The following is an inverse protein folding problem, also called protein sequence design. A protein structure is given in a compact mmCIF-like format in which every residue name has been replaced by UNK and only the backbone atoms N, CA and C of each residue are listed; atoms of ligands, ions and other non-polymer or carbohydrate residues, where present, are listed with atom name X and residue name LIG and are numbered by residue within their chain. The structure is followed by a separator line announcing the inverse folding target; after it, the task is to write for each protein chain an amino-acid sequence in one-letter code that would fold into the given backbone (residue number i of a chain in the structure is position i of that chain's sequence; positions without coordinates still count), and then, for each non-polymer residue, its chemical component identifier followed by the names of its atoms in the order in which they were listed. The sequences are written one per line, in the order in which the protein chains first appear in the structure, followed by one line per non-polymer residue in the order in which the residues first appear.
data_IF_303180511829
#
_entry.id   IF_303180511829
#
_cell.length_a   1.000
_cell.length_b   1.000
_cell.length_c   1.000
_cell.angle_alpha   90.00
_cell.angle_beta   90.00
_cell.angle_gamma   90.00
#
_symmetry.space_group_name_H-M   'P 1'
#
loop_
_entity.id
_entity.type
_entity.pdbx_description
1 polymer ?
#
# COMPACT_ATOMS: atom_id res chain seq x y z
N UNK A 1 -67.22 -18.94 51.44
CA UNK A 1 -66.78 -18.70 49.59
C UNK A 1 -65.54 -17.47 49.36
N UNK A 2 -64.63 -17.14 50.22
CA UNK A 2 -63.75 -15.71 50.03
C UNK A 2 -62.80 -16.69 50.00
N UNK A 3 -62.28 -17.81 50.18
CA UNK A 3 -60.54 -18.32 50.30
C UNK A 3 -60.37 -18.80 48.78
N UNK A 4 -61.11 -18.63 47.79
CA UNK A 4 -60.86 -19.44 46.30
C UNK A 4 -60.55 -18.64 45.16
N UNK A 5 -60.81 -17.13 45.34
CA UNK A 5 -60.61 -16.11 45.52
C UNK A 5 -58.91 -15.37 45.35
N UNK A 6 -58.91 -15.81 46.51
CA UNK A 6 -57.27 -15.08 46.86
C UNK A 6 -55.99 -16.21 45.99
N UNK A 7 -56.48 -17.69 46.14
CA UNK A 7 -55.34 -18.36 45.79
C UNK A 7 -55.33 -18.31 44.20
N UNK A 8 -56.51 -18.00 42.78
CA UNK A 8 -56.54 -17.66 41.86
C UNK A 8 -55.66 -16.62 41.11
N UNK A 9 -55.50 -15.30 42.02
CA UNK A 9 -55.07 -14.41 41.79
C UNK A 9 -53.46 -14.34 41.99
N UNK A 10 -52.92 -15.51 42.89
CA UNK A 10 -51.55 -15.61 43.71
C UNK A 10 -50.60 -16.39 41.74
N UNK A 11 -51.55 -17.55 41.78
CA UNK A 11 -51.24 -18.37 40.67
C UNK A 11 -51.18 -17.60 39.32
N UNK A 12 -52.31 -16.34 39.15
CA UNK A 12 -51.83 -15.57 37.82
C UNK A 12 -50.53 -14.69 37.90
N UNK A 13 -49.78 -14.65 38.52
CA UNK A 13 -49.20 -13.62 39.25
C UNK A 13 -47.20 -14.32 38.95
N UNK A 14 -47.54 -15.74 39.66
CA UNK A 14 -46.69 -16.12 39.15
C UNK A 14 -45.98 -16.93 37.94
N UNK A 15 -47.41 -16.88 37.22
CA UNK A 15 -47.02 -16.97 35.93
C UNK A 15 -46.66 -15.89 35.15
N UNK A 16 -47.22 -15.11 35.12
CA UNK A 16 -46.78 -13.84 34.39
C UNK A 16 -45.70 -13.13 34.85
N UNK A 17 -45.26 -13.71 35.71
CA UNK A 17 -43.22 -13.34 36.49
C UNK A 17 -42.44 -14.25 35.36
N UNK A 18 -42.97 -15.41 35.37
CA UNK A 18 -42.07 -16.14 34.61
C UNK A 18 -42.26 -16.09 33.56
N UNK A 19 -42.93 -15.78 32.62
CA UNK A 19 -42.69 -15.41 31.31
C UNK A 19 -42.44 -13.94 30.87
N UNK A 20 -42.42 -13.33 31.58
CA UNK A 20 -41.24 -12.09 31.52
C UNK A 20 -40.27 -12.16 31.90
N UNK A 21 -39.66 -13.04 32.92
CA UNK A 21 -38.19 -13.58 33.29
C UNK A 21 -37.61 -14.50 31.56
N UNK A 22 -38.48 -15.64 31.36
CA UNK A 22 -38.02 -16.47 29.89
C UNK A 22 -37.83 -14.87 28.89
N UNK A 23 -38.92 -14.28 28.91
CA UNK A 23 -38.30 -13.07 27.67
C UNK A 23 -37.49 -12.18 27.27
N UNK A 24 -36.98 -11.79 29.05
CA UNK A 24 -35.66 -11.16 29.00
C UNK A 24 -34.54 -12.11 28.94
N UNK A 25 -34.50 -13.34 29.25
CA UNK A 25 -33.46 -14.51 28.91
C UNK A 25 -33.41 -14.78 27.43
N UNK A 26 -34.49 -14.71 26.75
CA UNK A 26 -34.14 -15.14 25.22
C UNK A 26 -34.07 -14.11 24.31
N UNK A 27 -33.89 -12.66 24.98
CA UNK A 27 -33.53 -11.38 24.20
C UNK A 27 -31.87 -11.38 24.59
N UNK A 28 -31.74 -11.65 25.81
CA UNK A 28 -29.95 -12.14 26.18
C UNK A 28 -29.29 -12.92 25.19
N UNK A 29 -29.93 -13.75 24.92
CA UNK A 29 -29.31 -14.54 23.95
C UNK A 29 -29.33 -14.35 21.99
N UNK A 30 -29.92 -13.23 22.24
CA UNK A 30 -29.58 -13.01 20.83
C UNK A 30 -28.91 -11.78 20.44
N UNK A 31 -28.14 -11.81 21.57
CA UNK A 31 -26.63 -10.59 21.29
C UNK A 31 -25.74 -11.77 21.40
N UNK A 32 -25.78 -13.08 20.09
CA UNK A 32 -24.88 -13.62 19.61
C UNK A 32 -23.95 -12.55 18.83
N UNK A 33 -22.56 -12.34 19.31
CA UNK A 33 -22.01 -11.70 18.84
C UNK A 33 -22.17 -12.27 17.21
N UNK A 34 -21.97 -11.33 16.34
CA UNK A 34 -21.60 -11.33 14.87
C UNK A 34 -19.78 -10.98 14.92
N UNK A 35 -19.28 -11.78 15.58
CA UNK A 35 -18.30 -11.76 14.93
C UNK A 35 -18.09 -11.70 13.64
N UNK A 36 -17.47 -10.06 13.42
CA UNK A 36 -17.65 -10.19 12.08
C UNK A 36 -16.11 -11.14 11.51
N UNK A 37 -16.58 -12.36 11.01
CA UNK A 37 -15.31 -12.89 10.15
C UNK A 37 -15.11 -11.95 9.20
N UNK A 38 -13.39 -12.35 9.38
CA UNK A 38 -12.63 -11.61 8.53
C UNK A 38 -13.04 -11.36 7.49
N UNK A 39 -13.33 -10.57 6.68
CA UNK A 39 -14.08 -10.67 5.16
C UNK A 39 -12.83 -10.64 4.15
N UNK A 40 -13.12 -12.06 3.89
CA UNK A 40 -11.72 -12.93 3.45
C UNK A 40 -12.00 -12.00 2.20
N UNK A 41 -10.63 -11.31 1.37
CA UNK A 41 -10.91 -10.77 0.33
C UNK A 41 -10.92 -11.77 -0.64
N UNK A 42 -11.86 -11.59 -1.67
CA UNK A 42 -12.21 -11.92 -2.71
C UNK A 42 -10.92 -12.78 -3.23
N UNK A 43 -10.86 -14.42 -2.98
CA UNK A 43 -9.98 -14.63 -3.97
C UNK A 43 -10.36 -14.98 -5.48
N UNK A 44 -9.12 -14.26 -6.49
CA UNK A 44 -9.44 -13.98 -7.78
C UNK A 44 -8.86 -15.22 -8.38
N UNK A 45 -8.99 -15.79 -9.89
CA UNK A 45 -8.36 -16.86 -10.56
C UNK A 45 -7.18 -15.67 -10.64
N UNK A 46 -6.60 -14.61 -11.14
CA UNK A 46 -5.57 -14.11 -11.63
C UNK A 46 -4.38 -14.16 -9.82
N UNK A 47 -4.72 -14.41 -8.65
CA UNK A 47 -4.16 -14.50 -7.63
C UNK A 47 -3.89 -15.85 -7.45
N UNK A 48 -4.80 -16.56 -7.75
CA UNK A 48 -3.46 -18.18 -7.92
C UNK A 48 -3.21 -18.56 -8.62
N UNK A 49 -2.90 -18.15 -9.91
CA UNK A 49 -1.83 -17.77 -10.96
C UNK A 49 -0.39 -17.14 -10.43
N UNK A 50 -1.01 -16.26 -10.16
CA UNK A 50 0.14 -15.57 -9.16
C UNK A 50 0.97 -15.44 -8.11
N UNK A 51 -0.01 -16.16 -7.10
CA UNK A 51 0.96 -17.62 -5.86
C UNK A 51 1.29 -18.27 -6.41
N UNK A 52 0.76 -19.09 -7.55
CA UNK A 52 1.84 -20.11 -7.67
C UNK A 52 3.18 -19.72 -8.36
N UNK A 53 2.97 -18.93 -9.04
CA UNK A 53 4.19 -18.11 -9.95
C UNK A 53 5.27 -17.55 -9.33
N UNK A 54 4.60 -16.82 -7.80
CA UNK A 54 5.68 -15.52 -7.21
C UNK A 54 6.25 -16.56 -6.01
N UNK A 55 5.24 -17.34 -5.17
CA UNK A 55 5.31 -18.18 -4.05
C UNK A 55 4.88 -19.62 -4.04
N UNK A 56 5.71 -20.37 -5.30
CA UNK A 56 5.58 -21.66 -5.19
C UNK A 56 5.74 -22.35 -4.01
N UNK A 57 4.72 -23.17 -3.55
CA UNK A 57 5.02 -24.26 -2.31
C UNK A 57 5.29 -23.11 -0.96
N UNK A 58 5.26 -21.69 -1.03
CA UNK A 58 4.95 -20.84 0.32
C UNK A 58 3.91 -20.92 1.15
N UNK A 59 3.73 -21.31 2.45
CA UNK A 59 2.24 -20.24 2.70
C UNK A 59 2.65 -19.25 3.18
N UNK A 60 1.47 -18.88 2.97
CA UNK A 60 1.35 -16.93 2.81
C UNK A 60 0.64 -16.97 4.23
N UNK A 61 1.82 -16.40 5.37
CA UNK A 61 0.44 -16.33 7.07
C UNK A 61 -0.30 -15.04 6.00
N UNK A 62 -1.70 -15.45 7.49
CA UNK A 62 -2.36 -14.28 7.74
C UNK A 62 -1.98 -13.89 8.75
N UNK A 63 -0.76 -12.72 8.87
CA UNK A 63 -0.48 -12.14 10.11
C UNK A 63 -1.78 -10.90 10.51
N UNK A 64 -0.92 -10.78 12.14
CA UNK A 64 -2.03 -9.73 13.20
C UNK A 64 -2.03 -8.54 12.02
N UNK A 65 -3.20 -7.70 11.61
CA UNK A 65 -2.83 -6.17 11.48
C UNK A 65 -2.00 -5.55 12.25
N UNK A 66 -1.72 -5.78 14.07
CA UNK A 66 -0.41 -5.00 14.96
C UNK A 66 0.53 -5.30 13.97
N UNK A 67 0.84 -6.17 13.40
CA UNK A 67 2.32 -6.72 12.88
C UNK A 67 2.72 -5.90 11.32
N UNK A 68 1.40 -6.09 10.59
CA UNK A 68 1.93 -5.55 9.03
C UNK A 68 -0.11 -4.99 9.28
N UNK A 69 -0.24 -3.76 8.62
CA UNK A 69 -1.55 -3.12 7.57
C UNK A 69 -1.37 -2.76 6.64
N UNK A 70 -2.08 -3.23 5.65
CA UNK A 70 -1.88 -2.70 4.37
C UNK A 70 -3.46 -1.33 4.14
N UNK A 71 -3.46 -0.31 3.36
CA UNK A 71 -4.71 0.52 3.61
C UNK A 71 -4.28 1.17 2.15
N UNK A 72 -5.49 1.30 1.95
CA UNK A 72 -6.37 1.81 0.31
C UNK A 72 -7.76 1.97 0.76
N UNK A 73 -8.42 2.83 0.07
CA UNK A 73 -9.83 3.78 -0.62
C UNK A 73 -10.63 2.58 -0.87
N UNK A 74 -11.72 2.42 -0.26
CA UNK A 74 -12.53 1.22 -0.42
C UNK A 74 -13.05 1.71 -2.06
N UNK A 75 -13.48 2.40 -2.43
CA UNK A 75 -13.79 3.06 -3.93
C UNK A 75 -12.32 4.14 -3.75
N UNK A 76 -11.79 4.58 -4.98
CA UNK A 76 -10.88 5.51 -4.84
C UNK A 76 -11.54 6.49 -6.15
N UNK A 77 -11.50 7.79 -6.09
CA UNK A 77 -11.89 9.42 -7.36
C UNK A 77 -11.22 9.40 -7.88
N UNK A 78 -10.08 8.47 -7.89
CA UNK A 78 -9.07 8.55 -9.04
C UNK A 78 -7.88 7.29 -8.90
N UNK A 79 -8.91 6.55 -10.00
CA UNK A 79 -8.24 5.03 -10.49
C UNK A 79 -6.98 5.15 -10.78
N UNK A 80 -5.95 6.04 -11.09
CA UNK A 80 -4.44 7.03 -11.80
C UNK A 80 -4.07 6.73 -10.89
N UNK A 81 -4.17 6.98 -9.22
CA UNK A 81 -3.04 7.48 -8.45
C UNK A 81 -3.94 6.93 -7.29
N UNK A 82 -4.17 6.00 -7.16
CA UNK A 82 -5.03 5.39 -5.65
C UNK A 82 -3.85 5.20 -4.77
N UNK A 83 -3.97 5.96 -3.51
CA UNK A 83 -2.71 5.73 -2.17
C UNK A 83 -2.94 4.69 -1.91
N UNK A 84 -2.12 3.57 -1.39
CA UNK A 84 -1.53 2.81 -0.58
C UNK A 84 -0.51 3.22 0.70
N UNK A 85 -0.74 2.80 1.57
CA UNK A 85 -0.21 3.00 2.60
C UNK A 85 -0.02 1.35 3.37
N UNK A 86 1.25 1.35 3.81
CA UNK A 86 1.85 0.34 4.18
C UNK A 86 2.31 0.68 5.77
N UNK A 87 1.49 -0.02 6.70
CA UNK A 87 2.49 -0.44 8.04
C UNK A 87 3.16 -0.88 9.00
N UNK A 88 4.00 -0.97 9.70
CA UNK A 88 5.02 -2.46 9.90
C UNK A 88 4.51 -2.22 11.98
N UNK A 89 4.38 -2.58 12.38
CA UNK A 89 4.20 -2.75 13.86
C UNK A 89 5.59 -2.93 14.50
N UNK A 90 5.69 -2.65 15.71
CA UNK A 90 7.25 -2.44 16.52
C UNK A 90 7.56 -3.82 16.55
N UNK A 91 6.82 -4.89 15.91
CA UNK A 91 7.65 -6.49 15.99
C UNK A 91 8.22 -6.30 14.72
N UNK A 92 7.33 -5.58 13.24
CA UNK A 92 7.96 -6.35 12.35
C UNK A 92 9.16 -5.34 11.74
N UNK A 93 9.25 -4.02 12.71
CA UNK A 93 10.27 -2.92 12.21
C UNK A 93 11.69 -3.90 12.59
N UNK A 94 12.63 -3.92 11.32
CA UNK A 94 13.70 -4.39 11.46
C UNK A 94 13.70 -5.85 11.18
N UNK A 95 12.99 -6.40 10.86
CA UNK A 95 12.11 -7.41 10.80
C UNK A 95 11.72 -7.96 9.09
N UNK A 96 11.80 -7.15 8.32
CA UNK A 96 11.07 -7.13 7.43
C UNK A 96 12.55 -7.24 6.21
N UNK A 97 12.65 -8.01 5.25
CA UNK A 97 13.49 -8.11 4.07
C UNK A 97 13.13 -7.66 2.69
N UNK A 98 12.31 -8.26 2.60
CA UNK A 98 11.65 -7.61 1.35
C UNK A 98 9.91 -7.79 1.30
N UNK A 99 9.17 -6.40 0.40
CA UNK A 99 7.78 -6.27 0.93
C UNK A 99 7.77 -6.57 -0.76
N UNK A 100 6.60 -7.17 -1.16
CA UNK A 100 5.92 -7.23 -2.63
C UNK A 100 4.86 -6.41 -2.91
N UNK A 101 4.17 -5.46 -3.61
CA UNK A 101 3.09 -5.42 -3.73
C UNK A 101 2.54 -5.71 -4.87
N UNK A 102 1.08 -6.36 -5.22
CA UNK A 102 0.25 -6.84 -6.04
C UNK A 102 -0.55 -6.28 -5.79
N UNK A 103 -1.24 -5.82 -7.83
CA UNK A 103 -2.74 -5.77 -7.60
C UNK A 103 -3.16 -6.52 -8.85
N UNK A 104 -3.76 -7.63 -8.24
CA UNK A 104 -4.23 -8.80 -8.97
C UNK A 104 -4.44 -8.91 -10.33
N UNK A 105 -5.57 -7.82 -10.92
CA UNK A 105 -6.12 -7.68 -11.81
C UNK A 105 -5.53 -6.78 -13.32
N UNK A 106 -4.48 -6.06 -12.89
CA UNK A 106 -3.81 -5.39 -13.20
C UNK A 106 -3.10 -5.78 -14.28
N UNK A 107 -2.91 -5.62 -15.99
CA UNK A 107 -1.87 -5.57 -16.56
C UNK A 107 -0.46 -5.90 -16.56
N UNK A 108 0.04 -5.12 -15.73
CA UNK A 108 1.29 -5.28 -14.80
C UNK A 108 1.23 -5.43 -13.28
N UNK A 109 0.64 -7.13 -12.83
CA UNK A 109 0.08 -6.97 -11.41
C UNK A 109 1.48 -6.34 -10.26
N UNK A 110 2.78 -6.84 -10.61
CA UNK A 110 3.83 -6.32 -9.44
C UNK A 110 3.93 -4.79 -9.81
N UNK A 111 3.40 -4.04 -8.81
CA UNK A 111 3.28 -2.40 -8.54
C UNK A 111 4.76 -2.07 -8.08
N UNK A 112 5.34 -2.77 -7.16
CA UNK A 112 6.74 -2.94 -6.54
C UNK A 112 7.05 -3.64 -5.64
N UNK A 113 8.20 -3.77 -6.08
CA UNK A 113 8.96 -5.05 -4.73
C UNK A 113 10.09 -3.76 -3.95
N UNK A 114 10.53 -3.65 -2.82
CA UNK A 114 10.80 -3.25 -1.74
C UNK A 114 11.91 -4.28 -0.96
N UNK A 115 13.07 -4.33 -1.64
CA UNK A 115 14.40 -4.66 -0.14
C UNK A 115 14.90 -3.93 0.55
N UNK A 116 14.60 -4.36 2.12
CA UNK A 116 14.78 -3.28 2.94
C UNK A 116 16.27 -3.87 3.27
N UNK A 117 17.00 -3.21 4.09
CA UNK A 117 18.09 -3.32 4.42
C UNK A 117 17.93 -3.79 5.69
N UNK A 118 18.96 -4.58 5.92
CA UNK A 118 19.06 -5.39 7.51
C UNK A 118 19.19 -4.36 8.64
N UNK A 119 18.42 -4.23 9.44
CA UNK A 119 18.22 -3.34 10.12
C UNK A 119 17.81 -2.15 10.24
N UNK A 120 17.48 -2.09 8.77
CA UNK A 120 16.62 -0.58 8.36
C UNK A 120 15.03 -0.64 9.18
N UNK A 121 15.02 0.62 9.60
CA UNK A 121 14.01 1.25 10.91
C UNK A 121 12.83 1.18 10.04
N UNK A 122 12.31 0.66 9.30
CA UNK A 122 10.89 1.50 8.16
C UNK A 122 9.68 0.96 9.03
N UNK A 123 8.70 2.12 9.12
CA UNK A 123 7.75 1.65 9.89
C UNK A 123 6.47 1.99 9.10
N UNK A 124 6.46 2.61 7.94
CA UNK A 124 5.50 3.16 7.07
C UNK A 124 6.29 2.98 5.61
N UNK A 125 5.50 2.70 4.23
CA UNK A 125 5.82 3.09 3.07
C UNK A 125 4.51 3.45 1.94
N UNK A 126 4.36 4.93 2.14
CA UNK A 126 2.82 5.34 1.09
C UNK A 126 3.71 5.41 -0.53
N UNK A 127 2.86 4.94 -1.04
CA UNK A 127 3.06 4.93 -2.46
C UNK A 127 1.38 5.62 -3.41
N UNK A 128 1.68 5.82 -4.66
CA UNK A 128 0.32 5.71 -5.34
C UNK A 128 0.51 4.95 -6.40
N UNK A 129 -0.58 4.17 -6.80
CA UNK A 129 -1.01 3.06 -7.74
C UNK A 129 -1.71 3.47 -9.17
N UNK A 130 -2.05 2.94 -9.70
CA UNK A 130 -2.96 3.05 -10.94
C UNK A 130 -3.47 1.55 -10.67
N UNK A 131 -4.77 1.48 -10.77
CA UNK A 131 -6.28 0.72 -10.43
C UNK A 131 -6.38 0.31 -11.93
N UNK A 132 -6.33 -0.72 -12.56
CA UNK A 132 -7.22 -1.23 -14.25
C UNK A 132 -8.28 -1.62 -14.07
N UNK A 133 -8.97 -1.96 -13.22
CA UNK A 133 -10.08 -3.07 -12.84
C UNK A 133 -10.08 -3.56 -11.23
N UNK A 134 -11.72 -3.79 -11.02
CA UNK A 134 -12.11 -3.98 -9.77
C UNK A 134 -11.19 -5.15 -8.83
N UNK A 135 -10.34 -5.02 -8.16
CA UNK A 135 -9.18 -5.59 -7.94
C UNK A 135 -9.10 -5.88 -5.98
N UNK A 136 -8.50 -6.88 -5.90
CA UNK A 136 -7.84 -7.16 -4.11
C UNK A 136 -5.86 -6.47 -4.95
N UNK A 137 -5.93 -5.30 -4.07
CA UNK A 137 -4.40 -5.38 -3.33
C UNK A 137 -4.03 -6.20 -2.71
N UNK A 138 -2.50 -6.30 -2.60
CA UNK A 138 -2.02 -7.42 -1.89
C UNK A 138 -0.31 -6.60 -1.10
N UNK A 139 -0.14 -6.77 -0.04
CA UNK A 139 0.73 -6.45 0.41
C UNK A 139 1.67 -7.64 1.07
N UNK A 140 2.65 -8.08 0.41
CA UNK A 140 3.48 -9.78 0.74
C UNK A 140 4.73 -9.54 1.86
N UNK A 141 5.15 -9.67 2.77
CA UNK A 141 6.30 -9.02 3.44
C UNK A 141 7.44 -10.70 3.39
N UNK A 142 8.39 -10.70 3.14
CA UNK A 142 9.31 -11.55 3.64
C UNK A 142 9.83 -11.00 4.96
N UNK A 143 10.15 -11.72 5.77
CA UNK A 143 10.77 -11.72 6.84
C UNK A 143 12.07 -12.47 7.13
N UNK A 144 12.90 -11.54 8.01
CA UNK A 144 14.56 -11.99 8.09
C UNK A 144 14.50 -13.42 8.15
N UNK A 145 13.72 -13.96 9.05
CA UNK A 145 13.65 -15.33 9.54
C UNK A 145 12.82 -16.34 8.31
N UNK A 146 13.07 -15.71 6.86
CA UNK A 146 12.35 -16.35 5.69
C UNK A 146 10.53 -16.49 5.96
N UNK A 147 10.02 -16.18 6.60
CA UNK A 147 8.52 -16.26 6.71
C UNK A 147 7.53 -15.33 5.85
N UNK A 148 6.79 -15.43 5.06
CA UNK A 148 6.37 -15.12 4.27
C UNK A 148 4.78 -14.42 5.03
N UNK A 149 4.37 -13.25 4.67
CA UNK A 149 3.17 -12.81 5.40
C UNK A 149 2.14 -12.11 4.93
N UNK A 150 0.75 -11.90 4.49
CA UNK A 150 -0.11 -11.44 3.32
C UNK A 150 -0.77 -10.38 4.20
N UNK A 151 -1.01 -9.22 3.63
CA UNK A 151 -2.13 -8.32 4.00
C UNK A 151 -2.64 -7.92 2.16
N UNK A 152 -4.24 -7.98 2.50
CA UNK A 152 -4.77 -7.99 0.95
C UNK A 152 -5.90 -6.92 1.76
N UNK A 153 -6.17 -6.30 0.32
CA UNK A 153 -7.85 -5.24 0.62
C UNK A 153 -8.28 -5.06 -0.78
N UNK A 154 -9.71 -5.03 -0.62
CA UNK A 154 -10.53 -4.81 -1.87
C UNK A 154 -10.55 -3.71 -2.19
N UNK A 155 -10.90 -2.61 -3.79
CA UNK A 155 -10.71 -1.88 -4.17
C UNK A 155 -11.65 -1.75 -5.31
N UNK A 156 -12.22 -0.81 -5.22
CA UNK A 156 -13.52 -0.37 -6.72
C UNK A 156 -12.74 0.59 -6.95
N UNK A 157 -12.73 0.09 -8.22
CA UNK A 157 -11.65 0.96 -9.34
C UNK A 157 -11.56 0.55 -10.83
N UNK A 158 -11.42 1.22 -11.30
CA UNK A 158 -11.17 0.79 -13.36
C UNK A 158 -10.58 1.92 -14.03
N UNK A 159 -9.79 1.25 -15.35
CA UNK A 159 -9.27 2.66 -16.25
C UNK A 159 -7.98 3.67 -15.83
N UNK A 160 -7.16 2.93 -14.24
CA UNK A 160 -6.58 4.06 -13.79
C UNK A 160 -5.04 3.26 -14.85
N UNK A 161 -4.96 2.42 -15.52
CA UNK A 161 -3.75 2.32 -16.57
C UNK A 161 -4.09 3.08 -18.00
N UNK A 162 -5.07 2.97 -18.46
CA UNK A 162 -5.89 3.71 -19.66
C UNK A 162 -5.93 4.91 -19.43
N UNK A 163 -6.00 5.87 -18.67
CA UNK A 163 -6.34 7.15 -17.55
C UNK A 163 -5.71 7.88 -18.62
N UNK A 164 -5.56 9.17 -19.08
CA UNK A 164 -5.17 10.31 -19.79
C UNK A 164 -3.49 10.53 -18.86
N UNK A 165 -2.71 10.91 -19.54
CA UNK A 165 -1.62 11.86 -18.80
C UNK A 165 -2.15 13.53 -18.20
N UNK A 166 -2.13 13.58 -16.82
CA UNK A 166 -2.12 14.77 -16.19
C UNK A 166 -1.60 15.72 -17.26
N UNK A 167 -2.13 16.81 -16.89
CA UNK A 167 -1.48 18.20 -17.01
C UNK A 167 0.22 18.22 -16.88
N UNK A 168 0.64 18.24 -17.87
CA UNK A 168 2.47 18.82 -17.76
C UNK A 168 2.52 19.68 -16.34
N UNK A 169 3.00 19.04 -15.61
CA UNK A 169 3.75 19.65 -14.50
C UNK A 169 4.80 19.97 -14.65
N UNK A 170 5.36 21.72 -14.28
CA UNK A 170 6.18 22.39 -14.26
C UNK A 170 7.64 21.51 -13.75
N UNK A 171 8.48 21.72 -14.15
CA UNK A 171 9.66 21.25 -14.43
C UNK A 171 10.00 20.30 -15.43
N UNK A 172 11.52 19.53 -15.03
CA UNK A 172 12.47 19.02 -16.03
C UNK A 172 12.19 16.84 -15.36
N UNK A 173 11.89 16.53 -16.78
CA UNK A 173 11.94 14.98 -15.70
C UNK A 173 13.10 14.46 -15.65
N UNK A 174 12.74 13.56 -14.70
CA UNK A 174 13.91 13.49 -13.03
C UNK A 174 13.85 14.55 -12.25
N UNK A 175 13.25 15.49 -12.20
CA UNK A 175 13.21 16.22 -10.81
C UNK A 175 12.89 16.01 -9.56
N UNK A 176 13.77 15.49 -8.87
CA UNK A 176 13.51 15.06 -7.73
C UNK A 176 13.13 16.10 -6.68
N UNK A 177 12.29 16.01 -5.61
CA UNK A 177 11.68 16.77 -4.39
C UNK A 177 12.18 15.82 -3.16
N UNK A 178 12.69 16.30 -1.87
CA UNK A 178 12.19 15.70 -0.77
C UNK A 178 11.44 16.69 0.49
N UNK A 179 10.60 16.10 1.09
CA UNK A 179 9.80 16.88 2.07
C UNK A 179 9.89 16.02 2.98
N UNK A 180 10.85 16.26 4.19
CA UNK A 180 10.87 15.79 5.85
C UNK A 180 10.45 16.29 6.49
N UNK A 181 9.67 15.67 7.35
CA UNK A 181 9.28 16.01 8.89
C UNK A 181 10.35 16.82 9.54
N UNK A 182 9.85 17.75 10.66
CA UNK A 182 10.40 18.37 11.32
C UNK A 182 11.55 17.56 12.44
N UNK A 183 11.49 16.33 12.12
CA UNK A 183 11.89 15.78 12.95
C UNK A 183 13.04 14.24 12.36
N UNK A 184 12.73 14.67 11.16
CA UNK A 184 13.57 13.56 10.16
C UNK A 184 13.16 12.14 10.03
N UNK A 185 12.10 11.88 10.81
CA UNK A 185 11.40 10.43 11.06
C UNK A 185 10.33 10.20 9.54
N UNK A 186 10.26 11.18 9.08
CA UNK A 186 9.31 11.16 7.75
C UNK A 186 9.96 11.69 6.63
N UNK A 187 10.01 11.14 6.05
CA UNK A 187 10.58 11.32 4.31
C UNK A 187 9.70 11.29 3.25
N UNK A 188 9.22 11.83 2.35
CA UNK A 188 8.45 12.14 0.92
C UNK A 188 9.36 12.38 0.09
N UNK A 189 9.75 11.52 -1.00
CA UNK A 189 10.12 11.68 -2.13
C UNK A 189 9.43 11.76 -3.42
N UNK A 190 9.61 12.32 -4.43
CA UNK A 190 8.78 12.70 -5.53
C UNK A 190 9.73 12.96 -6.71
N UNK A 191 9.26 12.19 -7.46
CA UNK A 191 10.23 12.30 -8.85
C UNK A 191 9.16 13.21 -10.18
N UNK A 192 9.58 14.02 -10.82
CA UNK A 192 8.86 14.58 -11.84
C UNK A 192 9.11 13.72 -13.20
N UNK A 193 8.15 12.56 -12.99
CA UNK A 193 8.12 11.53 -14.56
C UNK A 193 6.61 11.35 -14.68
N UNK A 194 6.39 11.39 -16.56
CA UNK A 194 5.31 10.78 -16.81
C UNK A 194 4.50 9.37 -16.26
N UNK A 195 5.30 8.60 -15.81
CA UNK A 195 5.02 7.19 -15.88
C UNK A 195 4.18 6.56 -16.58
N UNK A 196 4.28 6.69 -17.75
CA UNK A 196 3.09 6.13 -19.18
C UNK A 196 3.23 5.00 -18.91
N UNK A 197 1.71 4.14 -19.02
CA UNK A 197 1.66 2.74 -18.67
C UNK A 197 2.36 2.06 -19.98
N UNK A 198 2.02 2.54 -21.20
CA UNK A 198 2.00 2.53 -22.59
C UNK A 198 0.13 1.16 -22.85
N UNK A 199 -0.65 1.74 -22.06
CA UNK A 199 -2.43 1.65 -22.34
C UNK A 199 -2.85 3.32 -22.27
N UNK A 200 -2.30 4.22 -22.61
CA UNK A 200 -2.81 4.97 -22.46
C UNK A 200 -3.14 5.28 -23.88
N UNK A 201 -3.53 6.40 -24.51
CA UNK A 201 -3.89 7.11 -25.93
C UNK A 201 -4.08 8.21 -25.40
N UNK A 202 -2.78 9.50 -26.25
CA UNK A 202 -2.91 10.70 -26.74
C UNK A 202 -4.22 11.22 -26.95
N UNK A 203 -4.51 12.34 -26.32
CA UNK A 203 -6.09 12.60 -26.50
C UNK A 203 -6.46 13.75 -27.88
N UNK A 204 -4.90 14.17 -28.27
CA UNK A 204 -4.90 15.39 -29.52
C UNK A 204 -4.51 14.25 -30.45
N UNK A 205 -3.65 13.37 -30.21
CA UNK A 205 -3.27 12.51 -31.94
C UNK A 205 -4.07 10.98 -32.08
N UNK A 206 -4.64 10.36 -30.59
CA UNK A 206 -4.80 8.99 -30.87
C UNK A 206 -4.18 7.84 -31.00
N UNK A 207 -2.57 8.38 -31.08
CA UNK A 207 -1.76 7.55 -31.12
C UNK A 207 -1.65 6.79 -29.80
N UNK A 208 -1.23 5.36 -29.58
CA UNK A 208 -0.83 4.60 -28.16
C UNK A 208 0.28 5.08 -27.62
N UNK A 209 0.17 5.97 -26.17
CA UNK A 209 1.35 6.75 -25.97
C UNK A 209 2.82 5.21 -25.23
N UNK A 210 3.45 5.03 -25.31
CA UNK A 210 4.65 4.19 -25.41
C UNK A 210 4.64 4.31 -23.80
N UNK A 211 4.84 2.98 -23.33
CA UNK A 211 5.09 3.12 -21.85
C UNK A 211 6.72 3.60 -21.42
N UNK A 212 6.58 4.07 -20.38
CA UNK A 212 7.73 5.01 -20.46
C UNK A 212 7.84 5.23 -18.82
N UNK A 213 8.37 4.32 -17.85
CA UNK A 213 8.32 4.87 -16.09
C UNK A 213 9.26 4.31 -14.82
N UNK A 214 9.17 5.19 -13.84
CA UNK A 214 10.27 4.78 -13.21
C UNK A 214 10.99 3.05 -12.87
N UNK A 215 12.05 2.49 -12.96
CA UNK A 215 11.91 0.74 -13.34
C UNK A 215 12.50 0.96 -11.67
N UNK A 216 13.20 1.58 -11.17
CA UNK A 216 14.14 1.36 -9.91
C UNK A 216 14.34 2.46 -9.21
N UNK A 217 14.01 2.31 -8.01
CA UNK A 217 14.93 3.57 -6.76
C UNK A 217 15.31 3.03 -5.84
N UNK A 218 16.46 3.50 -5.26
CA UNK A 218 17.54 3.17 -4.57
C UNK A 218 17.41 4.79 -3.22
N UNK A 219 17.02 4.42 -2.10
CA UNK A 219 17.45 5.35 -1.09
C UNK A 219 18.26 5.13 -0.24
N UNK A 220 18.71 5.69 0.33
CA UNK A 220 20.13 5.58 0.70
C UNK A 220 20.53 6.69 2.06
N UNK A 221 20.95 6.10 3.16
CA UNK A 221 21.37 6.80 4.40
C UNK A 221 22.37 7.06 5.01
N UNK A 222 23.30 8.11 4.80
CA UNK A 222 24.88 7.97 5.17
C UNK A 222 25.46 6.92 4.73
N UNK A 223 25.30 7.12 3.39
CA UNK A 223 26.41 6.18 2.64
C UNK A 223 25.80 4.87 2.68
N UNK A 224 24.69 4.04 3.01
CA UNK A 224 24.40 2.56 3.22
C UNK A 224 22.83 2.79 2.87
N UNK A 225 22.76 1.97 2.12
CA UNK A 225 21.07 1.36 1.23
C UNK A 225 20.07 1.42 2.60
N UNK A 226 19.18 2.02 2.36
CA UNK A 226 18.11 2.18 3.04
C UNK A 226 16.83 1.26 2.88
N UNK A 227 16.36 1.19 1.36
CA UNK A 227 16.06 0.66 0.33
C UNK A 227 15.72 0.47 -0.86
N UNK A 228 15.81 -0.91 -1.33
CA UNK A 228 15.91 -0.76 -2.95
C UNK A 228 14.61 -0.90 -3.35
N UNK A 229 14.29 -0.45 -4.44
CA UNK A 229 12.42 -1.17 -4.80
C UNK A 229 12.66 -0.81 -6.34
N UNK A 230 12.39 -2.08 -6.91
CA UNK A 230 11.96 -2.42 -8.54
C UNK A 230 10.44 -2.04 -8.35
N UNK A 231 10.34 -1.30 -9.28
CA UNK A 231 8.78 -0.50 -9.40
C UNK A 231 8.52 -1.01 -11.29
N UNK A 232 7.02 -0.59 -11.34
CA UNK A 232 6.63 -0.86 -12.63
C UNK A 232 5.37 0.22 -12.87
N UNK A 233 5.09 -0.02 -14.23
CA UNK A 233 3.68 0.61 -14.87
C UNK A 233 2.59 1.08 -13.91
N UNK A 234 2.46 0.23 -13.13
CA UNK A 234 1.26 0.24 -11.87
C UNK A 234 1.44 1.37 -11.12
N UNK A 235 2.92 1.94 -11.36
CA UNK A 235 2.81 3.28 -10.49
C UNK A 235 2.05 4.68 -10.89
N UNK A 236 1.57 5.19 -10.47
CA UNK A 236 1.21 6.72 -10.65
C UNK A 236 2.01 7.52 -11.26
N UNK A 237 1.43 8.63 -12.49
CA UNK A 237 2.01 9.49 -12.92
C UNK A 237 2.64 10.37 -11.62
N UNK A 238 3.76 11.15 -11.80
CA UNK A 238 4.77 11.65 -10.80
C UNK A 238 5.02 10.92 -9.43
N UNK A 239 5.47 9.61 -9.53
CA UNK A 239 5.57 8.96 -8.52
C UNK A 239 6.06 9.70 -7.54
N UNK A 240 5.65 8.66 -5.98
CA UNK A 240 6.35 9.57 -5.15
C UNK A 240 6.09 8.36 -3.91
N UNK A 241 7.12 8.75 -2.80
CA UNK A 241 7.70 7.47 -2.34
C UNK A 241 7.76 8.14 -0.77
N UNK A 242 6.61 7.84 0.32
CA UNK A 242 6.87 8.18 1.41
C UNK A 242 7.43 7.14 2.44
N UNK A 243 8.35 7.30 3.16
CA UNK A 243 9.30 6.43 3.87
C UNK A 243 9.36 7.01 5.72
N UNK A 244 8.52 6.31 6.32
CA UNK A 244 8.39 7.04 7.63
C UNK A 244 9.47 5.93 8.80
N UNK A 245 10.14 6.04 9.46
CA UNK A 245 10.91 5.42 10.47
C UNK A 245 10.93 5.56 11.69
N UNK A 246 10.78 5.11 12.83
CA UNK A 246 10.42 5.17 14.57
C UNK A 246 11.68 5.91 14.93
N UNK A 247 12.81 6.20 14.23
CA UNK A 247 13.66 6.86 14.87
C UNK A 247 14.18 7.95 13.32
N UNK A 248 15.31 9.07 13.71
CA UNK A 248 15.28 9.92 12.33
C UNK A 248 16.66 9.27 11.62
N UNK A 249 16.17 9.57 10.06
CA UNK A 249 17.12 9.52 9.49
C UNK A 249 18.13 10.04 9.33
N UNK A 250 19.04 9.19 9.22
CA UNK A 250 20.32 10.29 9.20
C UNK A 250 20.37 10.61 7.61
N UNK A 251 21.23 11.81 8.09
CA UNK A 251 21.71 12.89 6.75
C UNK A 251 22.98 12.40 6.66
N UNK A 252 24.00 11.95 4.95
CA UNK A 252 22.65 12.88 3.91
C UNK A 252 21.40 11.59 3.39
N UNK A 253 20.36 11.77 3.01
CA UNK A 253 19.45 11.24 2.37
C UNK A 253 19.53 11.16 0.68
N UNK A 254 20.30 10.01 0.51
CA UNK A 254 20.18 9.93 -1.00
C UNK A 254 19.26 9.28 -2.02
N UNK A 255 18.73 9.87 -2.72
CA UNK A 255 17.64 8.97 -4.18
C UNK A 255 18.68 9.07 -5.44
N UNK A 256 18.92 7.39 -5.91
CA UNK A 256 19.22 7.55 -7.18
C UNK A 256 17.57 6.78 -7.80
N UNK A 257 17.20 7.41 -8.81
CA UNK A 257 16.23 6.54 -9.90
C UNK A 257 16.60 6.47 -11.36
N UNK A 258 16.51 4.85 -11.37
CA UNK A 258 16.00 4.91 -13.03
C UNK A 258 15.02 4.81 -13.51
N UNK A 259 14.76 4.75 -15.20
CA UNK A 259 13.29 4.72 -15.36
C UNK A 259 14.00 3.41 -16.42
N UNK A 260 12.68 3.00 -17.23
CA UNK A 260 12.62 2.13 -18.26
C UNK A 260 13.20 2.49 -19.78
N UNK A 261 14.14 3.47 -19.87
CA UNK A 261 14.74 4.35 -20.79
C UNK A 261 16.06 4.23 -20.32
N UNK A 262 16.65 3.61 -19.52
CA UNK A 262 18.11 3.35 -19.13
C UNK A 262 18.24 5.20 -18.31
N UNK A 263 17.85 5.86 -17.95
CA UNK A 263 17.70 7.53 -17.80
C UNK A 263 17.78 7.34 -16.06
N UNK A 264 18.79 7.97 -15.82
CA UNK A 264 19.54 8.09 -14.28
C UNK A 264 18.93 9.82 -13.86
N UNK A 265 18.51 9.64 -12.98
CA UNK A 265 18.20 10.72 -11.53
C UNK A 265 18.52 10.15 -10.45
N UNK A 266 19.32 11.29 -10.21
CA UNK A 266 19.98 11.81 -8.32
C UNK A 266 19.47 12.67 -8.01
N UNK A 267 19.38 12.87 -6.59
CA UNK A 267 19.18 13.72 -5.73
C UNK A 267 19.57 13.68 -4.07
N UNK A 268 20.11 14.47 -3.26
CA UNK A 268 20.46 14.20 -2.07
C UNK A 268 19.61 15.40 -1.14
N UNK A 269 19.15 15.29 -0.09
CA UNK A 269 19.04 15.45 0.85
C UNK A 269 19.82 15.67 2.02
N UNK A 270 20.18 17.36 2.27
CA UNK A 270 21.50 17.15 3.39
C UNK A 270 21.03 17.29 4.79
N UNK A 271 19.64 17.21 5.34
CA UNK A 271 18.65 17.83 6.86
C UNK A 271 18.63 19.25 6.94
N UNK A 272 18.77 19.91 6.09
CA UNK A 272 17.43 21.75 6.10
C UNK A 272 16.12 21.48 5.65
N UNK A 273 15.22 21.98 6.15
CA UNK A 273 14.06 21.94 6.14
C UNK A 273 13.75 22.81 5.16
N UNK A 274 14.57 23.73 4.61
CA UNK A 274 14.54 24.50 3.50
C UNK A 274 15.24 24.12 2.19
N UNK A 275 15.57 22.91 2.01
CA UNK A 275 16.18 22.34 0.57
C UNK A 275 15.12 21.54 -0.42
N UNK A 276 14.25 22.30 -0.91
CA UNK A 276 13.51 21.63 -2.24
C UNK A 276 14.57 21.90 -3.60
N UNK A 277 15.78 21.99 -3.50
CA UNK A 277 15.77 22.01 -5.31
C UNK A 277 17.05 21.02 -5.28
N UNK A 278 16.51 19.59 -5.88
CA UNK A 278 17.28 18.52 -6.20
C UNK A 278 19.10 19.46 -7.32
N UNK A 279 19.90 18.74 -6.89
CA UNK A 279 21.33 19.51 -8.03
C UNK A 279 21.11 17.94 -8.96
N UNK A 280 20.46 18.12 -9.83
CA UNK A 280 20.47 16.88 -10.98
C UNK A 280 21.84 16.84 -11.40
N UNK A 281 22.28 15.86 -10.98
CA UNK A 281 23.59 15.27 -12.52
C UNK A 281 23.19 14.18 -13.54
N UNK A 282 22.52 15.18 -14.62
CA UNK A 282 22.45 14.12 -15.34
C UNK A 282 23.17 13.61 -16.18
N UNK A 283 23.98 12.14 -15.80
CA UNK A 283 25.16 11.45 -16.33
C UNK A 283 24.61 11.59 -18.10
N UNK A 284 25.17 12.32 -18.71
CA UNK A 284 25.40 12.36 -20.26
C UNK A 284 25.24 11.02 -20.71
N UNK A 285 24.51 10.81 -21.35
CA UNK A 285 24.38 9.79 -22.59
C UNK A 285 25.74 9.89 -23.64
N UNK A 286 26.71 9.45 -22.78
CA UNK A 286 27.93 9.71 -24.45
C UNK A 286 27.50 9.18 -25.97
N UNK A 287 27.40 10.03 -26.70
CA UNK A 287 27.43 9.74 -28.12
C UNK A 287 28.64 9.91 -28.45
N UNK A 288 28.43 8.04 -28.79
CA UNK A 288 29.65 7.66 -29.66
C UNK A 288 29.65 8.16 -31.20
N UNK A 289 30.25 8.91 -32.04
CA UNK A 289 30.12 9.06 -33.25
C UNK A 289 29.96 7.75 -34.47
#
# INVERSE_FOLDING_TARGET
MYSNLIAQRARGRLARGAALLAAWLLLAYCGASFALGDAQTPTSGAWEYLQRHFYPDRDLGLLDESYMSLEAPANTPDPAATPLTLRFGEAAVGHIKQIRVIIDNNPSPVAATFDVASGARVAEIDLRVRIDRFTSVRAIAETTDGKFEMRSTWVNASGGCSAPPGAAAAGRLGDIRFRASPDAKSMLISVLHPNNSGFQIDPLSGEPIPSHYVSHIRLSTDGRTLLDADTGISLSENPSLRIDSDRPLPAPVTVDIVDSKDAHFNASWRGSVAESAATNTAAGAGGTR
#
